data_IF_091603980268
#
_entry.id   IF_091603980268
#
_cell.length_a   1.000
_cell.length_b   1.000
_cell.length_c   1.000
_cell.angle_alpha   90.00
_cell.angle_beta   90.00
_cell.angle_gamma   90.00
#
_symmetry.space_group_name_H-M   'P 1'
#
loop_
_entity.id
_entity.type
_entity.pdbx_description
1 polymer ?
2 branched ?
3 branched ?
4 non-polymer ?
5 non-polymer ?
6 water ?
#
# COMPACT_ATOMS: atom_id res chain seq x y z
N UNK A 1 -13.44 -13.46 -76.14
CA UNK A 1 -13.68 -12.08 -75.71
C UNK A 1 -15.15 -11.84 -75.38
N UNK A 2 -15.55 -12.16 -74.14
CA UNK A 2 -16.84 -11.70 -73.61
C UNK A 2 -16.74 -10.24 -73.17
N UNK A 3 -17.85 -9.53 -73.12
CA UNK A 3 -17.85 -8.18 -72.59
C UNK A 3 -17.93 -8.24 -71.07
N UNK A 4 -17.20 -7.36 -70.39
CA UNK A 4 -17.12 -7.42 -68.93
C UNK A 4 -17.37 -6.09 -68.25
N UNK A 5 -17.58 -6.15 -66.94
CA UNK A 5 -17.60 -4.97 -66.09
C UNK A 5 -16.43 -5.09 -65.13
N UNK A 6 -15.86 -3.95 -64.74
CA UNK A 6 -14.71 -3.95 -63.83
C UNK A 6 -14.87 -2.88 -62.76
N UNK A 7 -14.57 -3.23 -61.51
CA UNK A 7 -14.63 -2.30 -60.39
C UNK A 7 -13.25 -2.14 -59.77
N UNK A 8 -12.78 -0.91 -59.67
CA UNK A 8 -11.46 -0.67 -59.11
C UNK A 8 -11.49 0.34 -57.97
N UNK A 9 -10.69 0.11 -56.92
CA UNK A 9 -9.91 -1.12 -56.72
C UNK A 9 -10.77 -2.28 -56.23
N UNK A 10 -10.35 -3.50 -56.50
CA UNK A 10 -11.10 -4.68 -56.07
C UNK A 10 -11.16 -4.78 -54.55
N UNK A 11 -9.98 -4.76 -53.92
CA UNK A 11 -9.91 -4.76 -52.46
C UNK A 11 -9.44 -3.40 -51.96
N UNK A 12 -10.14 -2.87 -50.96
CA UNK A 12 -9.81 -1.55 -50.46
C UNK A 12 -9.80 -1.49 -48.93
N UNK A 13 -8.73 -0.95 -48.39
CA UNK A 13 -8.63 -0.73 -46.95
C UNK A 13 -8.64 0.76 -46.62
N UNK A 14 -9.71 1.19 -45.98
CA UNK A 14 -9.88 2.59 -45.64
C UNK A 14 -10.01 2.74 -44.13
N UNK A 15 -9.34 3.73 -43.56
CA UNK A 15 -9.47 3.98 -42.14
C UNK A 15 -10.90 4.37 -41.83
N UNK A 16 -11.42 3.90 -40.70
CA UNK A 16 -12.82 4.09 -40.36
C UNK A 16 -13.23 5.57 -40.35
N UNK A 17 -14.29 5.88 -41.09
CA UNK A 17 -14.75 7.25 -41.23
C UNK A 17 -14.15 7.92 -42.45
N UNK A 18 -13.26 7.21 -43.13
CA UNK A 18 -12.56 7.76 -44.28
C UNK A 18 -13.38 7.73 -45.56
N UNK A 19 -12.71 7.96 -46.68
CA UNK A 19 -13.37 8.00 -47.97
C UNK A 19 -12.44 7.49 -49.08
N UNK A 20 -13.02 7.04 -50.18
CA UNK A 20 -12.22 6.57 -51.31
C UNK A 20 -12.99 6.68 -52.63
N UNK A 21 -12.24 6.66 -53.73
CA UNK A 21 -12.82 6.68 -55.06
C UNK A 21 -12.97 5.26 -55.62
N UNK A 22 -14.14 4.98 -56.18
CA UNK A 22 -14.38 3.69 -56.82
C UNK A 22 -14.67 3.88 -58.31
N UNK A 23 -13.92 3.17 -59.14
CA UNK A 23 -14.03 3.32 -60.59
C UNK A 23 -14.58 2.07 -61.27
N UNK A 24 -15.70 2.22 -61.99
CA UNK A 24 -16.29 1.12 -62.72
C UNK A 24 -16.11 1.28 -64.22
N UNK A 25 -15.54 0.28 -64.87
CA UNK A 25 -15.26 0.34 -66.30
C UNK A 25 -15.79 -0.89 -67.05
N UNK A 26 -16.10 -0.71 -68.32
CA UNK A 26 -16.61 -1.80 -69.17
C UNK A 26 -16.13 -1.66 -70.61
N UNK A 27 -16.01 -2.78 -71.32
CA UNK A 27 -15.62 -2.78 -72.72
C UNK A 27 -16.77 -2.88 -73.75
N UNK A 28 -18.00 -2.98 -73.28
CA UNK A 28 -19.18 -3.13 -74.15
C UNK A 28 -19.29 -1.97 -75.14
N UNK A 29 -19.58 -2.27 -76.41
CA UNK A 29 -19.57 -1.29 -77.51
C UNK A 29 -20.40 -0.02 -77.24
N UNK A 30 -21.62 -0.18 -76.74
CA UNK A 30 -22.29 0.93 -76.07
C UNK A 30 -23.02 0.35 -74.85
N UNK A 31 -22.94 1.04 -73.72
CA UNK A 31 -23.76 0.71 -72.55
C UNK A 31 -25.19 1.20 -72.70
N UNK A 32 -26.15 0.40 -72.29
CA UNK A 32 -27.51 0.90 -72.19
C UNK A 32 -27.82 1.40 -70.77
N UNK A 33 -26.94 1.08 -69.83
CA UNK A 33 -27.04 1.55 -68.46
C UNK A 33 -25.68 1.45 -67.78
N UNK A 34 -25.51 2.18 -66.68
CA UNK A 34 -24.30 2.10 -65.89
C UNK A 34 -24.54 2.61 -64.49
N UNK A 35 -23.73 2.19 -63.54
CA UNK A 35 -23.89 2.61 -62.17
C UNK A 35 -23.10 1.80 -61.17
N UNK A 36 -23.20 2.19 -59.90
CA UNK A 36 -22.50 1.52 -58.82
C UNK A 36 -23.48 1.30 -57.68
N UNK A 37 -23.51 0.08 -57.14
CA UNK A 37 -24.43 -0.25 -56.05
C UNK A 37 -23.73 -0.33 -54.72
N UNK A 38 -24.05 0.60 -53.82
CA UNK A 38 -23.54 0.56 -52.47
C UNK A 38 -24.49 1.28 -51.51
N UNK A 39 -24.38 0.95 -50.24
CA UNK A 39 -25.17 1.63 -49.21
C UNK A 39 -24.50 2.94 -48.83
N UNK A 40 -23.21 3.05 -49.16
CA UNK A 40 -22.41 4.21 -48.80
C UNK A 40 -22.85 5.48 -49.52
N UNK A 41 -22.69 6.61 -48.84
CA UNK A 41 -22.93 7.92 -49.43
C UNK A 41 -21.76 8.31 -50.32
N UNK A 42 -22.03 9.08 -51.36
CA UNK A 42 -20.97 9.55 -52.25
C UNK A 42 -20.86 11.07 -52.27
N UNK A 43 -19.68 11.57 -52.61
CA UNK A 43 -19.46 13.01 -52.65
C UNK A 43 -19.17 13.49 -54.07
N UNK A 44 -17.96 13.19 -54.54
CA UNK A 44 -17.55 13.56 -55.87
C UNK A 44 -17.96 12.48 -56.85
N UNK A 45 -18.23 12.88 -58.09
CA UNK A 45 -18.60 11.91 -59.12
C UNK A 45 -17.92 12.24 -60.45
N UNK A 46 -17.41 11.20 -61.09
CA UNK A 46 -16.76 11.35 -62.39
C UNK A 46 -17.30 10.31 -63.35
N UNK A 47 -17.19 10.59 -64.65
CA UNK A 47 -17.72 9.67 -65.65
C UNK A 47 -16.95 9.74 -66.95
N UNK A 48 -17.13 8.71 -67.76
CA UNK A 48 -16.53 8.64 -69.08
C UNK A 48 -17.46 7.78 -69.91
N UNK A 49 -17.12 7.56 -71.17
CA UNK A 49 -17.99 6.76 -72.02
C UNK A 49 -18.09 5.34 -71.49
N UNK A 50 -16.93 4.70 -71.32
CA UNK A 50 -16.90 3.30 -70.92
C UNK A 50 -16.73 3.12 -69.42
N UNK A 51 -16.58 4.23 -68.70
CA UNK A 51 -16.30 4.16 -67.27
C UNK A 51 -17.11 5.15 -66.44
N UNK A 52 -17.11 4.92 -65.13
CA UNK A 52 -17.86 5.72 -64.18
C UNK A 52 -17.11 5.73 -62.85
N UNK A 53 -17.14 6.85 -62.14
CA UNK A 53 -16.40 6.97 -60.89
C UNK A 53 -17.18 7.66 -59.78
N UNK A 54 -17.17 7.06 -58.59
CA UNK A 54 -17.82 7.63 -57.41
C UNK A 54 -16.85 7.75 -56.25
N UNK A 55 -16.98 8.83 -55.48
CA UNK A 55 -16.18 9.00 -54.27
C UNK A 55 -17.05 8.67 -53.08
N UNK A 56 -16.77 7.54 -52.45
CA UNK A 56 -17.60 7.07 -51.35
C UNK A 56 -17.04 7.58 -50.03
N UNK A 57 -17.88 8.23 -49.24
CA UNK A 57 -17.40 8.96 -48.08
C UNK A 57 -17.96 8.43 -46.75
N UNK A 58 -17.24 8.74 -45.68
CA UNK A 58 -17.69 8.43 -44.32
C UNK A 58 -17.99 6.95 -44.14
N UNK A 59 -17.03 6.07 -44.45
CA UNK A 59 -17.33 4.65 -44.39
C UNK A 59 -16.94 4.12 -43.02
N UNK A 60 -17.98 3.85 -42.22
CA UNK A 60 -17.83 3.26 -40.89
C UNK A 60 -17.75 1.73 -40.79
N UNK A 61 -18.57 1.04 -41.57
CA UNK A 61 -18.81 -0.40 -41.39
C UNK A 61 -17.61 -1.27 -41.83
N UNK A 62 -17.28 -2.30 -41.02
CA UNK A 62 -16.16 -3.21 -41.26
C UNK A 62 -16.17 -3.83 -42.64
N UNK A 63 -17.33 -4.25 -43.12
CA UNK A 63 -17.42 -4.85 -44.44
C UNK A 63 -18.62 -4.35 -45.24
N UNK A 64 -18.34 -3.88 -46.45
CA UNK A 64 -19.37 -3.50 -47.40
C UNK A 64 -18.90 -3.95 -48.78
N UNK A 65 -19.80 -4.56 -49.54
CA UNK A 65 -19.42 -5.03 -50.86
C UNK A 65 -20.16 -4.26 -51.95
N UNK A 66 -19.44 -3.36 -52.62
CA UNK A 66 -19.94 -2.58 -53.75
C UNK A 66 -19.98 -3.42 -55.02
N UNK A 67 -20.95 -3.14 -55.89
CA UNK A 67 -20.97 -3.80 -57.19
C UNK A 67 -21.16 -2.79 -58.32
N UNK A 68 -20.16 -2.73 -59.19
CA UNK A 68 -20.22 -1.89 -60.38
C UNK A 68 -20.85 -2.70 -61.49
N UNK A 69 -21.87 -2.16 -62.13
CA UNK A 69 -22.61 -2.91 -63.13
C UNK A 69 -22.82 -2.12 -64.42
N UNK A 70 -22.87 -2.83 -65.54
CA UNK A 70 -23.13 -2.21 -66.83
C UNK A 70 -24.09 -3.06 -67.65
N UNK A 71 -24.94 -2.39 -68.43
CA UNK A 71 -25.84 -3.09 -69.34
C UNK A 71 -25.36 -2.95 -70.78
N UNK A 72 -24.94 -4.07 -71.36
CA UNK A 72 -24.48 -4.08 -72.75
C UNK A 72 -25.16 -5.17 -73.56
N UNK A 73 -25.81 -4.78 -74.65
CA UNK A 73 -26.53 -5.70 -75.50
C UNK A 73 -27.59 -6.46 -74.72
N UNK A 74 -28.33 -5.73 -73.89
CA UNK A 74 -29.42 -6.29 -73.08
C UNK A 74 -28.96 -7.37 -72.11
N UNK A 75 -27.68 -7.36 -71.76
CA UNK A 75 -27.15 -8.29 -70.76
C UNK A 75 -26.53 -7.49 -69.62
N UNK A 76 -26.72 -7.96 -68.39
CA UNK A 76 -26.18 -7.26 -67.23
C UNK A 76 -24.76 -7.73 -66.92
N UNK A 77 -23.81 -6.79 -66.98
CA UNK A 77 -22.42 -7.08 -66.69
C UNK A 77 -22.11 -6.61 -65.28
N UNK A 78 -21.39 -7.42 -64.51
CA UNK A 78 -21.14 -7.09 -63.11
C UNK A 78 -19.69 -7.22 -62.67
N UNK A 79 -19.33 -6.41 -61.68
CA UNK A 79 -18.06 -6.52 -60.98
C UNK A 79 -18.30 -6.25 -59.50
N UNK A 80 -17.80 -7.13 -58.64
CA UNK A 80 -18.02 -7.00 -57.20
C UNK A 80 -16.73 -6.70 -56.43
N UNK A 81 -16.76 -5.64 -55.65
CA UNK A 81 -15.60 -5.24 -54.86
C UNK A 81 -15.75 -5.53 -53.37
N UNK A 82 -14.70 -5.23 -52.63
CA UNK A 82 -14.70 -5.40 -51.18
C UNK A 82 -14.05 -4.20 -50.50
N UNK A 83 -14.76 -3.61 -49.55
CA UNK A 83 -14.22 -2.49 -48.78
C UNK A 83 -14.13 -2.83 -47.31
N UNK A 84 -12.92 -2.82 -46.77
CA UNK A 84 -12.69 -3.14 -45.37
C UNK A 84 -12.12 -1.96 -44.60
N UNK A 85 -12.84 -1.52 -43.58
CA UNK A 85 -12.34 -0.47 -42.70
C UNK A 85 -11.36 -1.00 -41.65
N UNK A 86 -10.47 -0.13 -41.20
CA UNK A 86 -9.56 -0.47 -40.11
C UNK A 86 -9.52 0.65 -39.06
N UNK A 87 -9.25 0.26 -37.81
CA UNK A 87 -9.16 1.21 -36.71
C UNK A 87 -7.82 1.08 -36.00
N UNK A 88 -7.16 2.21 -35.79
CA UNK A 88 -5.88 2.20 -35.07
C UNK A 88 -6.12 1.90 -33.60
N UNK A 89 -5.13 1.30 -32.93
CA UNK A 89 -5.25 1.03 -31.50
C UNK A 89 -5.21 2.32 -30.67
N UNK A 90 -6.25 3.13 -30.79
CA UNK A 90 -6.30 4.41 -30.10
C UNK A 90 -6.47 4.25 -28.59
N UNK A 91 -7.13 3.18 -28.17
CA UNK A 91 -7.26 2.87 -26.76
C UNK A 91 -6.53 1.58 -26.41
N UNK A 92 -5.43 1.71 -25.68
CA UNK A 92 -4.73 0.56 -25.12
C UNK A 92 -4.68 0.75 -23.62
N UNK A 93 -5.36 -0.14 -22.89
CA UNK A 93 -5.54 0.07 -21.46
C UNK A 93 -5.13 -1.14 -20.63
N UNK A 94 -4.25 -0.90 -19.67
CA UNK A 94 -3.85 -1.93 -18.73
C UNK A 94 -4.66 -1.79 -17.46
N UNK A 95 -5.20 -2.91 -16.97
CA UNK A 95 -6.00 -2.90 -15.76
C UNK A 95 -5.16 -2.51 -14.55
N UNK A 96 -5.76 -1.74 -13.62
CA UNK A 96 -5.09 -1.29 -12.40
C UNK A 96 -4.48 -2.45 -11.62
N UNK A 97 -3.23 -2.29 -11.23
CA UNK A 97 -2.52 -3.29 -10.44
C UNK A 97 -3.02 -3.25 -9.00
N UNK A 98 -2.78 -4.34 -8.23
CA UNK A 98 -3.11 -4.29 -6.80
C UNK A 98 -2.29 -3.20 -6.12
N UNK A 99 -2.93 -2.41 -5.24
CA UNK A 99 -2.26 -1.31 -4.54
C UNK A 99 -1.02 -1.83 -3.81
N UNK A 100 -1.17 -2.95 -3.11
CA UNK A 100 -0.03 -3.65 -2.54
C UNK A 100 -0.18 -5.13 -2.88
N UNK A 101 0.89 -5.75 -3.36
CA UNK A 101 0.83 -7.15 -3.75
C UNK A 101 1.87 -7.92 -2.96
N UNK A 102 1.50 -9.12 -2.50
CA UNK A 102 2.42 -9.97 -1.73
C UNK A 102 3.53 -10.52 -2.61
N UNK A 103 4.74 -10.56 -2.08
CA UNK A 103 5.84 -11.22 -2.78
C UNK A 103 5.64 -12.72 -2.73
N UNK A 104 5.81 -13.39 -3.87
CA UNK A 104 5.61 -14.82 -3.95
C UNK A 104 4.18 -15.18 -4.31
N UNK A 105 3.34 -14.15 -4.43
CA UNK A 105 1.95 -14.32 -4.83
C UNK A 105 1.82 -14.09 -6.33
N UNK A 106 0.61 -14.24 -6.85
CA UNK A 106 0.34 -14.00 -8.26
C UNK A 106 -0.65 -12.86 -8.46
N UNK A 107 -0.40 -12.05 -9.48
CA UNK A 107 -1.35 -11.02 -9.87
C UNK A 107 -1.59 -11.13 -11.37
N UNK A 108 -2.73 -10.64 -11.82
CA UNK A 108 -3.11 -10.78 -13.21
C UNK A 108 -3.05 -9.46 -13.99
N UNK A 109 -2.23 -9.42 -15.04
CA UNK A 109 -2.19 -8.30 -15.95
C UNK A 109 -3.31 -8.44 -16.97
N UNK A 110 -4.05 -7.37 -17.21
CA UNK A 110 -5.09 -7.40 -18.23
C UNK A 110 -5.01 -6.18 -19.15
N UNK A 111 -4.74 -6.43 -20.42
CA UNK A 111 -4.74 -5.35 -21.42
C UNK A 111 -6.00 -5.42 -22.27
N UNK A 112 -6.51 -4.25 -22.63
CA UNK A 112 -7.75 -4.13 -23.37
C UNK A 112 -7.58 -3.14 -24.51
N UNK A 113 -7.76 -3.61 -25.74
CA UNK A 113 -7.64 -2.74 -26.90
C UNK A 113 -8.95 -2.73 -27.67
N UNK A 114 -9.92 -1.93 -27.20
CA UNK A 114 -11.25 -1.88 -27.81
C UNK A 114 -11.25 -1.23 -29.18
N UNK A 115 -11.97 -1.83 -30.13
CA UNK A 115 -12.25 -1.22 -31.40
C UNK A 115 -11.19 -1.34 -32.47
N UNK A 116 -9.96 -1.66 -32.08
CA UNK A 116 -8.85 -1.78 -33.04
C UNK A 116 -9.07 -2.96 -33.96
N UNK A 117 -8.87 -2.74 -35.26
CA UNK A 117 -9.12 -3.78 -36.24
C UNK A 117 -8.32 -3.65 -37.53
N UNK A 118 -8.31 -4.72 -38.35
CA UNK A 118 -8.95 -6.01 -38.06
C UNK A 118 -8.21 -6.80 -36.97
N UNK A 119 -8.97 -7.52 -36.15
CA UNK A 119 -8.40 -8.24 -35.02
C UNK A 119 -7.29 -9.19 -35.44
N UNK A 120 -7.48 -9.86 -36.57
CA UNK A 120 -6.51 -10.83 -37.07
C UNK A 120 -5.12 -10.22 -37.26
N UNK A 121 -5.06 -8.92 -37.53
CA UNK A 121 -3.80 -8.24 -37.77
C UNK A 121 -3.23 -7.65 -36.48
N UNK A 122 -3.95 -7.81 -35.37
CA UNK A 122 -3.52 -7.28 -34.09
C UNK A 122 -2.54 -8.21 -33.36
N UNK A 123 -1.52 -7.61 -32.76
CA UNK A 123 -0.61 -8.35 -31.90
C UNK A 123 -0.46 -7.60 -30.58
N UNK A 124 -0.86 -8.24 -29.49
CA UNK A 124 -0.79 -7.62 -28.18
C UNK A 124 0.39 -8.16 -27.39
N UNK A 125 1.05 -7.26 -26.66
CA UNK A 125 2.22 -7.64 -25.88
C UNK A 125 2.16 -7.05 -24.47
N UNK A 126 2.38 -7.90 -23.48
CA UNK A 126 2.47 -7.44 -22.09
C UNK A 126 3.94 -7.32 -21.70
N UNK A 127 4.32 -6.17 -21.18
CA UNK A 127 5.72 -5.91 -20.90
C UNK A 127 6.00 -5.53 -19.45
N UNK A 128 7.14 -6.00 -18.95
CA UNK A 128 7.68 -5.54 -17.69
C UNK A 128 8.95 -4.79 -18.04
N UNK A 129 8.91 -3.46 -17.87
CA UNK A 129 9.99 -2.62 -18.36
C UNK A 129 10.10 -2.75 -19.87
N UNK A 130 11.29 -3.09 -20.35
CA UNK A 130 11.51 -3.31 -21.78
C UNK A 130 11.40 -4.78 -22.16
N UNK A 131 11.17 -5.64 -21.15
CA UNK A 131 11.08 -7.08 -21.36
C UNK A 131 9.66 -7.50 -21.72
N UNK A 132 9.54 -8.47 -22.63
CA UNK A 132 8.24 -8.96 -23.05
C UNK A 132 7.82 -10.18 -22.23
N UNK A 133 6.79 -10.01 -21.41
CA UNK A 133 6.26 -11.10 -20.62
C UNK A 133 5.52 -12.11 -21.50
N UNK A 134 4.60 -11.61 -22.30
CA UNK A 134 3.83 -12.46 -23.20
C UNK A 134 3.48 -11.73 -24.51
N UNK A 135 3.51 -12.47 -25.61
CA UNK A 135 3.21 -11.91 -26.93
C UNK A 135 2.11 -12.71 -27.58
N UNK A 136 1.01 -12.05 -27.93
CA UNK A 136 -0.18 -12.74 -28.43
C UNK A 136 -0.57 -12.27 -29.83
N UNK A 137 -0.60 -13.21 -30.77
CA UNK A 137 -1.04 -12.92 -32.13
C UNK A 137 -2.45 -13.44 -32.35
N UNK A 138 -3.27 -12.62 -32.98
CA UNK A 138 -4.69 -12.90 -33.18
C UNK A 138 -5.06 -13.54 -34.53
N UNK A 139 -4.06 -13.87 -35.35
CA UNK A 139 -4.32 -14.44 -36.66
C UNK A 139 -5.25 -15.65 -36.58
N UNK A 140 -6.25 -15.67 -37.45
CA UNK A 140 -7.26 -16.71 -37.46
C UNK A 140 -8.63 -16.26 -36.97
N UNK A 141 -8.68 -15.05 -36.42
CA UNK A 141 -9.96 -14.48 -35.96
C UNK A 141 -10.83 -14.10 -37.17
N UNK A 142 -12.14 -13.92 -36.94
CA UNK A 142 -13.06 -13.46 -38.00
C UNK A 142 -12.61 -12.14 -38.65
N UNK A 143 -12.94 -11.94 -39.93
CA UNK A 143 -12.53 -10.73 -40.66
C UNK A 143 -13.23 -9.47 -40.16
N UNK A 144 -14.42 -9.62 -39.61
CA UNK A 144 -15.21 -8.49 -39.14
C UNK A 144 -15.00 -8.22 -37.65
N UNK A 145 -14.12 -9.01 -37.04
CA UNK A 145 -13.87 -8.90 -35.61
C UNK A 145 -13.00 -7.69 -35.28
N UNK A 146 -13.47 -6.87 -34.35
CA UNK A 146 -12.74 -5.69 -33.90
C UNK A 146 -12.40 -5.79 -32.42
N UNK A 147 -11.22 -5.31 -32.05
CA UNK A 147 -10.82 -5.30 -30.66
C UNK A 147 -10.09 -6.55 -30.24
N UNK A 148 -9.25 -6.43 -29.21
CA UNK A 148 -8.49 -7.56 -28.70
C UNK A 148 -8.25 -7.45 -27.19
N UNK A 149 -8.02 -8.59 -26.55
CA UNK A 149 -7.77 -8.63 -25.11
C UNK A 149 -6.67 -9.64 -24.78
N UNK A 150 -5.70 -9.23 -23.96
CA UNK A 150 -4.65 -10.12 -23.52
C UNK A 150 -4.47 -10.10 -22.01
N UNK A 151 -4.53 -11.26 -21.40
CA UNK A 151 -4.35 -11.39 -19.96
C UNK A 151 -3.26 -12.41 -19.63
N UNK A 152 -2.48 -12.12 -18.60
CA UNK A 152 -1.44 -13.05 -18.14
C UNK A 152 -1.27 -12.96 -16.64
N UNK A 153 -0.83 -14.05 -16.03
CA UNK A 153 -0.59 -14.07 -14.59
C UNK A 153 0.91 -14.02 -14.33
N UNK A 154 1.34 -13.03 -13.54
CA UNK A 154 2.75 -12.83 -13.27
C UNK A 154 3.05 -13.09 -11.80
N UNK A 155 4.23 -13.64 -11.53
CA UNK A 155 4.66 -13.90 -10.17
C UNK A 155 5.41 -12.69 -9.61
N UNK A 156 4.93 -12.16 -8.51
CA UNK A 156 5.54 -10.98 -7.90
C UNK A 156 6.89 -11.33 -7.30
N UNK A 157 7.89 -10.50 -7.59
CA UNK A 157 9.24 -10.70 -7.04
C UNK A 157 9.64 -9.51 -6.19
N UNK A 158 10.58 -9.73 -5.27
CA UNK A 158 11.22 -8.62 -4.56
C UNK A 158 11.89 -7.71 -5.58
N UNK A 159 12.36 -8.34 -6.66
CA UNK A 159 12.90 -7.65 -7.83
C UNK A 159 11.91 -6.64 -8.42
N UNK A 160 10.62 -6.89 -8.22
CA UNK A 160 9.57 -6.20 -8.96
C UNK A 160 9.08 -4.91 -8.32
N UNK A 161 9.65 -4.53 -7.19
CA UNK A 161 9.18 -3.33 -6.51
C UNK A 161 9.58 -2.08 -7.30
N UNK A 162 8.57 -1.26 -7.61
CA UNK A 162 8.79 -0.05 -8.39
C UNK A 162 8.92 -0.31 -9.87
N UNK A 163 8.65 -1.54 -10.28
CA UNK A 163 8.75 -1.91 -11.69
C UNK A 163 7.53 -1.44 -12.48
N UNK A 164 7.75 -1.15 -13.77
CA UNK A 164 6.68 -0.66 -14.64
C UNK A 164 6.13 -1.75 -15.55
N UNK A 165 4.80 -1.85 -15.59
CA UNK A 165 4.14 -2.80 -16.47
C UNK A 165 3.25 -2.06 -17.47
N UNK A 166 3.29 -2.50 -18.72
CA UNK A 166 2.54 -1.83 -19.78
C UNK A 166 2.03 -2.84 -20.79
N UNK A 167 1.03 -2.43 -21.55
CA UNK A 167 0.51 -3.27 -22.63
C UNK A 167 0.75 -2.58 -23.97
N UNK A 168 1.05 -3.37 -24.99
CA UNK A 168 1.41 -2.82 -26.29
C UNK A 168 0.62 -3.50 -27.41
N UNK A 169 -0.18 -2.70 -28.11
CA UNK A 169 -1.00 -3.21 -29.21
C UNK A 169 -0.38 -2.84 -30.55
N UNK A 170 -0.35 -3.80 -31.47
CA UNK A 170 0.30 -3.60 -32.76
C UNK A 170 -0.60 -4.05 -33.90
N UNK A 171 -0.95 -3.12 -34.79
CA UNK A 171 -1.78 -3.44 -35.95
C UNK A 171 -0.92 -3.54 -37.19
N UNK A 172 -0.89 -4.72 -37.82
CA UNK A 172 -0.04 -4.91 -38.98
C UNK A 172 -0.88 -4.86 -40.25
N UNK A 173 -0.77 -3.75 -40.97
CA UNK A 173 -1.37 -3.60 -42.29
C UNK A 173 -0.40 -3.78 -43.48
N UNK A 174 0.85 -4.10 -43.18
CA UNK A 174 1.91 -4.18 -44.19
C UNK A 174 1.57 -4.91 -45.51
N UNK A 175 0.86 -6.05 -45.44
CA UNK A 175 0.45 -6.66 -46.71
C UNK A 175 -0.38 -5.73 -47.59
N UNK A 176 -1.06 -4.76 -46.99
CA UNK A 176 -1.90 -3.83 -47.72
C UNK A 176 -1.17 -2.53 -48.07
N UNK A 177 0.10 -2.46 -47.70
CA UNK A 177 0.92 -1.30 -47.99
C UNK A 177 0.69 -0.15 -47.02
N UNK A 178 -0.06 -0.41 -45.96
CA UNK A 178 -0.39 0.62 -44.98
C UNK A 178 0.54 0.62 -43.76
N UNK A 179 1.52 -0.28 -43.76
CA UNK A 179 2.50 -0.30 -42.68
C UNK A 179 1.95 -0.74 -41.33
N UNK A 180 2.62 -0.30 -40.27
CA UNK A 180 2.24 -0.67 -38.91
C UNK A 180 1.61 0.49 -38.13
N UNK A 181 0.66 0.16 -37.27
CA UNK A 181 0.08 1.14 -36.36
C UNK A 181 0.10 0.57 -34.93
N UNK A 182 0.82 1.23 -34.04
CA UNK A 182 0.94 0.74 -32.67
C UNK A 182 0.75 1.83 -31.63
N UNK A 183 0.29 1.43 -30.45
CA UNK A 183 0.13 2.35 -29.33
C UNK A 183 0.29 1.58 -28.02
N UNK A 184 0.78 2.25 -26.99
CA UNK A 184 0.99 1.60 -25.70
C UNK A 184 0.16 2.23 -24.60
N UNK A 185 -0.12 1.45 -23.57
CA UNK A 185 -0.81 1.94 -22.39
C UNK A 185 0.16 2.73 -21.53
N UNK A 186 -0.38 3.64 -20.72
CA UNK A 186 0.43 4.32 -19.72
C UNK A 186 0.93 3.27 -18.73
N UNK A 187 2.23 3.30 -18.41
CA UNK A 187 2.85 2.31 -17.54
C UNK A 187 2.20 2.25 -16.16
N UNK A 188 2.13 1.04 -15.61
CA UNK A 188 1.63 0.87 -14.25
C UNK A 188 2.74 0.36 -13.34
N UNK A 189 2.92 1.03 -12.20
CA UNK A 189 3.97 0.66 -11.27
C UNK A 189 3.46 -0.38 -10.29
N UNK A 190 4.32 -1.32 -9.93
CA UNK A 190 3.93 -2.40 -9.03
C UNK A 190 4.58 -2.26 -7.66
N UNK A 191 3.77 -2.44 -6.62
CA UNK A 191 4.28 -2.44 -5.24
C UNK A 191 4.25 -3.87 -4.70
N UNK A 192 5.40 -4.34 -4.22
CA UNK A 192 5.47 -5.66 -3.61
C UNK A 192 5.97 -5.58 -2.17
N UNK A 193 5.14 -6.03 -1.24
CA UNK A 193 5.52 -6.08 0.17
C UNK A 193 5.64 -7.53 0.62
N UNK A 194 6.53 -7.76 1.59
CA UNK A 194 6.64 -9.08 2.21
C UNK A 194 6.60 -8.94 3.73
N UNK A 195 5.59 -9.57 4.33
CA UNK A 195 5.43 -9.51 5.78
C UNK A 195 5.41 -10.91 6.38
N UNK A 196 6.41 -11.20 7.19
CA UNK A 196 6.54 -12.49 7.86
C UNK A 196 5.44 -12.69 8.91
N UNK A 197 5.07 -13.94 9.18
CA UNK A 197 3.95 -14.23 10.08
C UNK A 197 4.17 -13.78 11.53
N UNK A 198 5.42 -13.59 11.93
CA UNK A 198 5.75 -13.32 13.32
C UNK A 198 5.23 -11.97 13.84
N UNK A 199 4.73 -11.98 15.07
CA UNK A 199 4.37 -10.76 15.77
C UNK A 199 5.66 -10.07 16.20
N UNK A 200 5.64 -8.74 16.31
CA UNK A 200 6.85 -8.00 16.68
C UNK A 200 7.33 -8.31 18.10
N UNK A 201 8.64 -8.27 18.30
CA UNK A 201 9.22 -8.43 19.62
C UNK A 201 9.09 -7.14 20.41
N UNK A 202 8.53 -7.23 21.61
CA UNK A 202 8.40 -6.06 22.47
C UNK A 202 9.19 -6.26 23.75
N UNK A 203 10.19 -5.42 23.98
CA UNK A 203 11.03 -5.54 25.17
C UNK A 203 10.64 -4.49 26.21
N UNK A 204 10.04 -4.96 27.30
CA UNK A 204 9.55 -4.07 28.34
C UNK A 204 9.67 -4.72 29.72
N UNK A 205 9.88 -3.89 30.76
CA UNK A 205 9.77 -4.32 32.15
C UNK A 205 8.32 -4.58 32.53
N UNK A 206 8.08 -5.58 33.37
CA UNK A 206 6.72 -5.92 33.78
C UNK A 206 6.19 -4.94 34.82
N UNK A 207 7.10 -4.30 35.54
CA UNK A 207 6.73 -3.35 36.58
C UNK A 207 7.20 -1.95 36.23
N UNK A 208 6.32 -0.97 36.43
CA UNK A 208 6.68 0.42 36.19
C UNK A 208 6.14 1.31 37.29
N UNK A 209 6.96 2.25 37.76
CA UNK A 209 6.52 3.19 38.78
C UNK A 209 6.07 4.50 38.14
N UNK A 210 5.02 5.09 38.72
CA UNK A 210 4.53 6.39 38.29
C UNK A 210 5.63 7.44 38.43
N UNK A 211 5.90 8.15 37.33
CA UNK A 211 6.91 9.18 37.34
C UNK A 211 8.29 8.68 36.95
N UNK A 212 8.48 7.37 36.99
CA UNK A 212 9.77 6.77 36.63
C UNK A 212 9.95 6.67 35.12
N UNK A 213 11.21 6.73 34.68
CA UNK A 213 11.53 6.62 33.25
C UNK A 213 12.23 5.30 32.93
N UNK A 214 11.57 4.48 32.13
CA UNK A 214 12.13 3.18 31.76
C UNK A 214 12.15 3.00 30.24
N UNK A 215 13.19 2.35 29.72
CA UNK A 215 13.30 2.09 28.27
C UNK A 215 12.34 1.03 27.79
N UNK A 216 11.78 1.21 26.60
CA UNK A 216 10.88 0.26 25.98
C UNK A 216 11.28 0.11 24.52
N UNK A 217 11.23 -1.12 24.00
CA UNK A 217 11.62 -1.35 22.60
C UNK A 217 10.73 -2.37 21.90
N UNK A 218 10.37 -2.06 20.67
CA UNK A 218 9.64 -2.99 19.81
C UNK A 218 10.44 -3.23 18.54
N UNK A 219 10.43 -4.47 18.04
CA UNK A 219 11.22 -4.77 16.84
C UNK A 219 10.66 -5.93 15.99
N UNK A 220 11.06 -5.94 14.73
CA UNK A 220 10.64 -6.97 13.79
C UNK A 220 11.68 -7.11 12.68
N UNK A 221 11.61 -8.23 11.96
CA UNK A 221 12.55 -8.46 10.86
C UNK A 221 11.81 -9.05 9.66
N UNK A 222 12.53 -9.23 8.55
CA UNK A 222 11.94 -9.76 7.33
C UNK A 222 10.86 -8.86 6.74
N UNK A 223 11.10 -7.55 6.75
CA UNK A 223 10.12 -6.58 6.26
C UNK A 223 10.58 -5.89 4.99
N UNK A 224 9.87 -6.12 3.89
CA UNK A 224 10.16 -5.41 2.66
C UNK A 224 8.89 -4.72 2.16
N UNK A 225 9.03 -3.48 1.68
CA UNK A 225 10.20 -2.64 1.99
C UNK A 225 10.08 -2.17 3.44
N UNK A 226 11.20 -2.13 4.16
CA UNK A 226 11.17 -1.80 5.58
C UNK A 226 10.72 -0.35 5.83
N UNK A 227 11.00 0.51 4.86
CA UNK A 227 10.75 1.94 4.99
C UNK A 227 9.25 2.27 5.01
N UNK A 228 8.45 1.44 4.35
CA UNK A 228 7.03 1.72 4.21
C UNK A 228 6.21 1.21 5.39
N UNK A 229 6.85 0.43 6.25
CA UNK A 229 6.18 -0.09 7.43
C UNK A 229 5.97 1.00 8.47
N UNK A 230 4.75 1.10 8.99
CA UNK A 230 4.42 2.10 10.01
C UNK A 230 4.15 1.45 11.36
N UNK A 231 5.01 1.73 12.33
CA UNK A 231 4.92 1.11 13.65
C UNK A 231 4.34 2.05 14.70
N UNK A 232 3.37 1.56 15.46
CA UNK A 232 2.74 2.32 16.53
C UNK A 232 3.07 1.67 17.87
N UNK A 233 3.63 2.45 18.79
CA UNK A 233 3.87 1.98 20.14
C UNK A 233 3.14 2.93 21.10
N UNK A 234 2.82 2.43 22.28
CA UNK A 234 2.12 3.20 23.29
C UNK A 234 1.98 2.37 24.55
N UNK A 235 1.73 3.04 25.67
CA UNK A 235 1.50 2.37 26.94
C UNK A 235 0.04 2.63 27.26
N UNK A 236 -0.78 1.58 27.17
CA UNK A 236 -2.19 1.76 27.38
C UNK A 236 -2.69 2.76 26.36
N UNK A 237 -3.24 3.86 26.89
CA UNK A 237 -3.70 4.97 26.09
C UNK A 237 -2.56 5.80 25.50
N UNK A 238 -1.77 6.42 26.37
CA UNK A 238 -0.73 7.38 25.95
C UNK A 238 0.20 6.84 24.86
N UNK A 239 0.38 7.63 23.81
CA UNK A 239 1.17 7.23 22.65
C UNK A 239 2.64 7.61 22.79
N UNK A 240 3.50 6.60 22.73
CA UNK A 240 4.94 6.82 22.69
C UNK A 240 5.35 7.19 21.27
N UNK A 241 6.42 7.96 21.14
CA UNK A 241 6.92 8.33 19.82
C UNK A 241 8.34 7.80 19.68
N UNK A 242 8.46 6.49 19.43
CA UNK A 242 9.78 5.84 19.42
C UNK A 242 10.58 6.32 18.22
N UNK A 243 11.88 6.10 18.26
CA UNK A 243 12.72 6.38 17.11
C UNK A 243 12.80 5.10 16.31
N UNK A 244 12.20 5.11 15.12
CA UNK A 244 12.16 3.93 14.30
C UNK A 244 13.36 3.97 13.39
N UNK A 245 14.27 3.03 13.58
CA UNK A 245 15.48 2.93 12.77
C UNK A 245 15.44 1.64 11.95
N UNK A 246 15.97 1.71 10.74
CA UNK A 246 15.88 0.59 9.81
C UNK A 246 17.24 -0.01 9.52
N UNK A 247 17.42 -1.26 9.92
CA UNK A 247 18.63 -2.01 9.60
C UNK A 247 18.25 -3.22 8.75
N UNK A 248 18.70 -3.21 7.51
CA UNK A 248 18.31 -4.22 6.54
C UNK A 248 16.81 -4.22 6.36
N UNK A 249 16.19 -5.39 6.50
CA UNK A 249 14.74 -5.48 6.47
C UNK A 249 14.15 -5.44 7.88
N UNK A 250 15.01 -5.26 8.88
CA UNK A 250 14.56 -5.18 10.27
C UNK A 250 14.41 -3.74 10.74
N UNK A 251 13.37 -3.48 11.54
CA UNK A 251 13.21 -2.17 12.16
C UNK A 251 13.41 -2.25 13.68
N UNK A 252 13.87 -1.17 14.27
CA UNK A 252 14.03 -1.09 15.72
C UNK A 252 13.36 0.16 16.26
N UNK A 253 12.34 -0.02 17.09
CA UNK A 253 11.65 1.12 17.69
C UNK A 253 12.01 1.23 19.17
N UNK A 254 12.62 2.35 19.54
CA UNK A 254 13.08 2.56 20.91
C UNK A 254 12.43 3.80 21.52
N UNK A 255 11.91 3.67 22.74
CA UNK A 255 11.23 4.78 23.39
C UNK A 255 11.39 4.78 24.91
N UNK A 256 10.71 5.71 25.56
CA UNK A 256 10.75 5.85 27.01
C UNK A 256 9.35 6.12 27.54
N UNK A 257 8.99 5.49 28.66
CA UNK A 257 7.64 5.62 29.19
C UNK A 257 7.59 6.01 30.67
N UNK A 258 6.66 6.90 31.00
CA UNK A 258 6.42 7.31 32.38
C UNK A 258 4.94 7.21 32.70
N UNK A 259 4.62 6.52 33.78
CA UNK A 259 3.23 6.32 34.21
C UNK A 259 2.65 7.61 34.79
N UNK A 260 1.51 8.04 34.27
CA UNK A 260 0.92 9.35 34.60
C UNK A 260 -0.14 9.39 35.71
N UNK A 261 -0.36 8.26 36.37
CA UNK A 261 -1.57 7.97 37.18
C UNK A 261 -2.67 7.39 36.29
N UNK A 262 -2.38 7.29 35.00
CA UNK A 262 -3.03 6.31 34.16
C UNK A 262 -2.53 5.00 34.74
N UNK A 263 -3.26 3.92 34.54
CA UNK A 263 -3.13 2.76 35.40
C UNK A 263 -3.45 3.23 36.87
N UNK A 264 -2.81 2.84 37.99
CA UNK A 264 -1.77 1.85 38.19
C UNK A 264 -2.37 0.46 38.03
N UNK A 265 -1.56 -0.57 38.25
CA UNK A 265 -2.04 -1.94 38.04
C UNK A 265 -2.01 -2.40 36.59
N UNK A 266 -3.05 -3.13 36.18
CA UNK A 266 -3.02 -3.88 34.92
C UNK A 266 -3.16 -2.97 33.70
N UNK A 267 -2.13 -3.02 32.87
CA UNK A 267 -2.00 -2.19 31.68
C UNK A 267 -1.44 -3.02 30.52
N UNK A 268 -1.52 -2.47 29.32
CA UNK A 268 -0.97 -3.13 28.15
C UNK A 268 0.05 -2.26 27.43
N UNK A 269 1.14 -2.90 27.02
CA UNK A 269 2.13 -2.26 26.17
C UNK A 269 1.86 -2.75 24.76
N UNK A 270 1.39 -1.86 23.89
CA UNK A 270 1.00 -2.31 22.55
C UNK A 270 1.99 -1.85 21.48
N UNK A 271 2.35 -2.77 20.60
CA UNK A 271 3.10 -2.42 19.41
C UNK A 271 2.44 -3.01 18.18
N UNK A 272 1.90 -2.17 17.30
CA UNK A 272 1.35 -2.67 16.04
C UNK A 272 1.92 -2.01 14.78
N UNK A 273 2.26 -2.85 13.80
CA UNK A 273 2.90 -2.42 12.57
C UNK A 273 1.99 -2.69 11.37
N UNK A 274 2.04 -1.82 10.38
CA UNK A 274 1.32 -2.03 9.13
C UNK A 274 2.26 -1.92 7.93
N UNK A 275 2.39 -3.02 7.20
CA UNK A 275 3.14 -3.03 5.95
C UNK A 275 2.21 -3.57 4.86
N UNK A 276 1.92 -2.75 3.87
CA UNK A 276 0.89 -3.07 2.91
C UNK A 276 -0.44 -2.95 3.61
N UNK A 277 -1.37 -3.86 3.31
CA UNK A 277 -2.66 -3.88 3.97
C UNK A 277 -2.61 -4.74 5.23
N UNK A 278 -1.54 -5.51 5.37
CA UNK A 278 -1.40 -6.41 6.51
C UNK A 278 -0.94 -5.70 7.78
N UNK A 279 -1.36 -6.22 8.92
CA UNK A 279 -0.94 -5.67 10.20
C UNK A 279 -0.59 -6.74 11.24
N UNK A 280 0.41 -6.44 12.08
CA UNK A 280 0.81 -7.33 13.15
C UNK A 280 0.68 -6.59 14.48
N UNK A 281 0.61 -7.34 15.56
CA UNK A 281 0.56 -6.73 16.89
C UNK A 281 1.16 -7.62 17.97
N UNK A 282 1.73 -6.97 18.99
CA UNK A 282 2.21 -7.66 20.17
C UNK A 282 1.80 -6.86 21.40
N UNK A 283 1.23 -7.55 22.38
CA UNK A 283 0.83 -6.89 23.62
C UNK A 283 1.51 -7.47 24.85
N UNK A 284 2.01 -6.59 25.71
CA UNK A 284 2.62 -7.01 26.96
C UNK A 284 1.85 -6.41 28.13
N UNK A 285 1.35 -7.28 29.02
CA UNK A 285 0.74 -6.83 30.26
C UNK A 285 1.82 -6.25 31.14
N UNK A 286 1.60 -5.03 31.59
CA UNK A 286 2.55 -4.36 32.46
C UNK A 286 1.83 -3.81 33.69
N UNK A 287 2.50 -3.93 34.83
CA UNK A 287 1.97 -3.42 36.08
C UNK A 287 2.59 -2.08 36.44
N UNK A 288 1.75 -1.13 36.74
CA UNK A 288 2.22 0.16 37.18
C UNK A 288 1.80 0.24 38.65
N UNK A 289 2.55 0.96 39.48
CA UNK A 289 2.24 1.10 40.91
C UNK A 289 2.62 2.48 41.41
N UNK A 290 1.88 2.99 42.39
CA UNK A 290 2.24 4.25 43.03
C UNK A 290 2.82 3.93 44.40
N UNK A 291 4.08 4.27 44.61
CA UNK A 291 4.77 3.98 45.85
C UNK A 291 5.26 5.28 46.49
N UNK A 292 4.37 5.99 47.20
CA UNK A 292 4.74 7.24 47.87
C UNK A 292 5.88 7.02 48.87
N UNK A 293 6.89 7.86 48.79
CA UNK A 293 8.08 7.75 49.65
C UNK A 293 7.71 7.91 51.11
N UNK A 294 8.38 7.16 51.99
CA UNK A 294 8.09 7.27 53.42
C UNK A 294 8.54 8.62 53.95
N UNK A 295 7.70 9.26 54.76
CA UNK A 295 8.05 10.55 55.34
C UNK A 295 8.60 10.38 56.75
N UNK A 296 9.89 10.67 56.90
CA UNK A 296 10.55 10.56 58.20
C UNK A 296 10.67 11.94 58.83
N UNK A 297 10.04 12.11 59.99
CA UNK A 297 9.99 13.41 60.64
C UNK A 297 10.43 13.37 62.10
N UNK A 298 11.23 14.36 62.49
CA UNK A 298 11.64 14.53 63.88
C UNK A 298 10.79 15.63 64.50
N UNK A 299 10.40 15.45 65.76
CA UNK A 299 9.65 16.48 66.47
C UNK A 299 10.40 17.80 66.43
N UNK A 300 11.70 17.76 66.70
CA UNK A 300 12.59 18.86 66.36
C UNK A 300 13.94 18.32 65.88
N UNK A 301 14.52 18.97 64.87
CA UNK A 301 15.85 18.63 64.36
C UNK A 301 16.95 18.95 65.36
N UNK A 302 16.78 20.05 66.09
CA UNK A 302 17.77 20.49 67.07
C UNK A 302 17.14 20.62 68.45
N UNK A 303 17.67 19.88 69.42
CA UNK A 303 17.15 19.92 70.78
C UNK A 303 18.27 19.92 71.81
N UNK A 304 18.01 20.55 72.95
CA UNK A 304 18.92 20.49 74.08
C UNK A 304 18.76 19.11 74.71
N UNK A 305 19.78 18.65 75.42
CA UNK A 305 19.67 17.35 76.07
C UNK A 305 18.68 17.40 77.22
N UNK A 306 17.94 16.31 77.41
CA UNK A 306 16.88 16.27 78.40
C UNK A 306 15.54 16.58 77.77
N UNK A 307 15.58 17.20 76.60
CA UNK A 307 14.37 17.54 75.85
C UNK A 307 13.84 16.29 75.14
N UNK A 308 12.53 16.22 75.00
CA UNK A 308 11.87 15.03 74.47
C UNK A 308 11.65 15.10 72.96
N UNK A 309 12.08 14.06 72.25
CA UNK A 309 11.94 14.01 70.80
C UNK A 309 11.19 12.79 70.29
N UNK A 310 10.29 13.00 69.34
CA UNK A 310 9.52 11.92 68.76
C UNK A 310 9.80 11.79 67.27
N UNK A 311 10.38 10.67 66.87
CA UNK A 311 10.67 10.44 65.47
C UNK A 311 9.65 9.46 64.87
N UNK A 312 9.05 9.83 63.75
CA UNK A 312 8.04 9.00 63.10
C UNK A 312 8.30 8.85 61.61
N UNK A 313 8.05 7.66 61.09
CA UNK A 313 8.11 7.46 59.65
C UNK A 313 6.72 7.11 59.15
N UNK A 314 6.17 7.98 58.32
CA UNK A 314 4.86 7.76 57.74
C UNK A 314 4.98 7.42 56.28
N UNK A 315 4.07 6.59 55.80
CA UNK A 315 4.09 6.12 54.42
C UNK A 315 2.73 6.41 53.80
N UNK A 316 2.51 5.89 52.59
CA UNK A 316 1.19 5.95 52.00
C UNK A 316 0.28 4.99 52.72
N UNK A 317 -0.90 4.77 52.17
CA UNK A 317 -1.90 3.95 52.85
C UNK A 317 -1.62 2.48 52.61
N UNK A 318 -0.56 2.21 51.86
CA UNK A 318 -0.27 0.86 51.37
C UNK A 318 0.71 0.04 52.22
N UNK A 319 1.95 0.49 52.29
CA UNK A 319 3.08 -0.38 52.66
C UNK A 319 3.27 -0.67 54.15
N UNK A 320 4.28 -1.49 54.44
CA UNK A 320 4.65 -1.87 55.79
C UNK A 320 5.83 -1.01 56.24
N UNK A 321 5.69 -0.38 57.40
CA UNK A 321 6.66 0.60 57.87
C UNK A 321 7.60 0.05 58.94
N UNK A 322 8.90 0.22 58.74
CA UNK A 322 9.88 -0.20 59.73
C UNK A 322 10.73 0.98 60.22
N UNK A 323 10.61 1.29 61.50
CA UNK A 323 11.38 2.38 62.11
C UNK A 323 12.46 1.82 63.02
N UNK A 324 13.72 2.08 62.66
CA UNK A 324 14.87 1.71 63.48
C UNK A 324 14.90 0.22 63.80
N UNK A 325 14.42 -0.59 62.85
CA UNK A 325 14.36 -2.03 63.03
C UNK A 325 13.01 -2.47 63.58
N UNK A 326 12.19 -1.52 64.00
CA UNK A 326 10.88 -1.84 64.57
C UNK A 326 9.76 -1.62 63.56
N UNK A 327 9.10 -2.73 63.16
CA UNK A 327 7.95 -2.65 62.24
C UNK A 327 6.85 -1.78 62.83
N UNK A 328 6.07 -1.13 61.97
CA UNK A 328 4.99 -0.25 62.41
C UNK A 328 4.00 -1.02 63.27
N UNK A 329 3.72 -0.50 64.46
CA UNK A 329 2.75 -1.11 65.35
C UNK A 329 1.59 -0.14 65.57
N UNK A 330 0.39 -0.50 65.08
CA UNK A 330 0.18 -1.76 64.37
C UNK A 330 0.53 -1.57 62.88
N UNK A 331 0.48 -2.63 62.06
CA UNK A 331 0.78 -2.42 60.64
C UNK A 331 -0.22 -1.55 59.88
N UNK A 332 0.29 -0.74 58.94
CA UNK A 332 -0.55 0.06 58.07
C UNK A 332 -0.57 1.55 58.33
N UNK A 333 -0.03 1.98 59.47
CA UNK A 333 -0.05 3.39 59.84
C UNK A 333 1.32 3.78 60.43
N UNK A 334 1.63 5.09 60.50
CA UNK A 334 2.99 5.51 60.88
C UNK A 334 3.52 4.92 62.18
N UNK A 335 4.81 4.59 62.17
CA UNK A 335 5.49 4.08 63.35
C UNK A 335 6.13 5.23 64.10
N UNK A 336 6.00 5.22 65.42
CA UNK A 336 6.57 6.29 66.25
C UNK A 336 7.61 5.78 67.23
N UNK A 337 8.64 6.59 67.47
CA UNK A 337 9.63 6.32 68.50
C UNK A 337 9.82 7.56 69.35
N UNK A 338 10.07 7.36 70.64
CA UNK A 338 10.31 8.48 71.53
C UNK A 338 11.56 8.27 72.37
N UNK A 339 12.28 9.36 72.62
CA UNK A 339 13.45 9.31 73.47
C UNK A 339 13.73 10.70 74.05
N UNK A 340 14.50 10.72 75.13
CA UNK A 340 14.97 11.96 75.70
C UNK A 340 16.39 12.24 75.21
N UNK A 341 16.61 13.45 74.72
CA UNK A 341 17.88 13.80 74.09
C UNK A 341 19.07 13.68 75.04
N UNK A 342 20.12 13.02 74.56
CA UNK A 342 21.36 12.87 75.31
C UNK A 342 22.47 13.46 74.46
N UNK A 343 23.61 13.78 75.08
CA UNK A 343 24.77 14.27 74.34
C UNK A 343 25.22 13.24 73.32
N UNK A 344 24.92 11.97 73.60
CA UNK A 344 25.26 10.88 72.68
C UNK A 344 24.35 10.82 71.45
N UNK A 345 23.28 11.60 71.47
CA UNK A 345 22.32 11.58 70.37
C UNK A 345 22.62 12.63 69.30
N UNK A 346 23.72 13.37 69.49
CA UNK A 346 24.15 14.33 68.49
C UNK A 346 24.69 13.60 67.27
N UNK A 347 24.29 14.06 66.09
CA UNK A 347 24.66 13.42 64.83
C UNK A 347 24.21 11.96 64.81
N UNK A 348 23.03 11.71 65.35
CA UNK A 348 22.46 10.36 65.35
C UNK A 348 21.45 10.20 64.23
N UNK A 349 21.57 9.12 63.47
CA UNK A 349 20.67 8.90 62.35
C UNK A 349 19.51 7.97 62.69
N UNK A 350 18.33 8.31 62.18
CA UNK A 350 17.16 7.44 62.28
C UNK A 350 16.73 6.97 60.91
N UNK A 351 16.17 5.77 60.83
CA UNK A 351 15.87 5.14 59.55
C UNK A 351 14.45 4.61 59.49
N UNK A 352 13.80 4.87 58.37
CA UNK A 352 12.45 4.34 58.14
C UNK A 352 12.41 3.57 56.84
N UNK A 353 11.79 2.39 56.86
CA UNK A 353 11.70 1.55 55.68
C UNK A 353 10.25 1.26 55.32
N UNK A 354 9.92 1.45 54.05
CA UNK A 354 8.60 1.11 53.53
C UNK A 354 8.73 -0.09 52.59
N UNK A 355 7.97 -1.14 52.88
CA UNK A 355 8.01 -2.35 52.05
C UNK A 355 6.66 -2.59 51.38
N UNK A 356 6.63 -2.48 50.05
CA UNK A 356 5.37 -2.66 49.32
C UNK A 356 5.38 -3.87 48.41
N UNK A 357 4.26 -4.59 48.38
CA UNK A 357 4.08 -5.74 47.53
C UNK A 357 3.23 -5.38 46.32
N UNK A 358 3.79 -5.59 45.12
CA UNK A 358 3.06 -5.39 43.88
C UNK A 358 3.22 -6.60 42.98
N UNK A 359 2.11 -7.27 42.67
CA UNK A 359 2.13 -8.48 41.86
C UNK A 359 3.10 -9.51 42.42
N UNK A 360 3.18 -9.56 43.74
CA UNK A 360 4.04 -10.51 44.42
C UNK A 360 5.46 -9.99 44.58
N UNK A 361 5.75 -8.87 43.93
CA UNK A 361 7.09 -8.28 43.99
C UNK A 361 7.25 -7.43 45.25
N UNK A 362 8.34 -7.68 45.98
CA UNK A 362 8.66 -6.89 47.16
C UNK A 362 9.48 -5.67 46.76
N UNK A 363 9.00 -4.48 47.13
CA UNK A 363 9.69 -3.25 46.80
C UNK A 363 9.93 -2.40 48.04
N UNK A 364 11.14 -1.86 48.16
CA UNK A 364 11.51 -1.09 49.34
C UNK A 364 12.06 0.30 49.02
N UNK A 365 11.66 1.27 49.84
CA UNK A 365 12.25 2.61 49.79
C UNK A 365 12.73 3.00 51.18
N UNK A 366 14.03 3.18 51.32
CA UNK A 366 14.60 3.52 52.62
C UNK A 366 14.90 5.01 52.76
N UNK A 367 14.65 5.54 53.95
CA UNK A 367 14.82 6.97 54.23
C UNK A 367 15.59 7.17 55.53
N UNK A 368 16.32 8.28 55.62
CA UNK A 368 17.13 8.55 56.81
C UNK A 368 17.05 10.01 57.23
N UNK A 369 17.40 10.28 58.48
CA UNK A 369 17.43 11.64 59.02
C UNK A 369 18.43 11.73 60.16
N UNK A 370 18.90 12.94 60.46
CA UNK A 370 19.89 13.12 61.51
C UNK A 370 19.46 14.13 62.57
N UNK A 371 19.70 13.79 63.84
CA UNK A 371 19.34 14.66 64.95
C UNK A 371 20.56 15.39 65.49
N UNK A 372 20.37 16.67 65.81
CA UNK A 372 21.41 17.46 66.44
C UNK A 372 21.05 17.80 67.88
N UNK A 373 21.97 17.52 68.80
CA UNK A 373 21.78 17.89 70.20
C UNK A 373 22.62 19.13 70.52
N UNK A 374 21.94 20.25 70.76
CA UNK A 374 22.61 21.52 71.00
C UNK A 374 23.49 21.50 72.24
N UNK A 375 24.70 22.04 72.09
CA UNK A 375 25.67 22.10 73.19
C UNK A 375 25.41 23.25 74.15
N UNK A 376 25.51 22.98 75.44
CA UNK A 376 25.46 24.04 76.44
C UNK A 376 26.21 23.60 77.70
N UNK A 377 26.35 24.52 78.68
CA UNK A 377 26.83 24.12 80.00
C UNK A 377 25.74 23.49 80.86
N UNK A 378 26.14 22.71 81.87
CA UNK A 378 25.20 22.14 82.83
C UNK A 378 25.38 22.75 84.21
#
# INVERSE_FOLDING_TARGET
EPFWADLQPRVAFVERGGSLWLNCSTNCPRPERGGLETSLRRNGTQRGLRWLARQLVDIREPETQPVCFFRCARRTLQARGLIRTFQRPDRVELMPLPPWQPVGENFTLSCRVPGAGPRASLTLTLLRGAQELIRRSFAGEPPRARGAVLTATVLARREDHGANFSCRAELDLRPHGLGLFENSSAPRELRTFSLSPDAPRLAAPRLLEVGSERPVSCTLDGLFPASEARVYLALGDQNLSPDVTLEGDAFVATATATASAEQEGARQLVCNVTLGGENRETRENVTIYSFPAPLLTLSEPSVSEGQMVTVTCAAGAQALVTLEGVPAAVPGQPAQLQLNATENDDRRSFFCDATLDVDGETLIKNRSAELRVLYAPR
#
